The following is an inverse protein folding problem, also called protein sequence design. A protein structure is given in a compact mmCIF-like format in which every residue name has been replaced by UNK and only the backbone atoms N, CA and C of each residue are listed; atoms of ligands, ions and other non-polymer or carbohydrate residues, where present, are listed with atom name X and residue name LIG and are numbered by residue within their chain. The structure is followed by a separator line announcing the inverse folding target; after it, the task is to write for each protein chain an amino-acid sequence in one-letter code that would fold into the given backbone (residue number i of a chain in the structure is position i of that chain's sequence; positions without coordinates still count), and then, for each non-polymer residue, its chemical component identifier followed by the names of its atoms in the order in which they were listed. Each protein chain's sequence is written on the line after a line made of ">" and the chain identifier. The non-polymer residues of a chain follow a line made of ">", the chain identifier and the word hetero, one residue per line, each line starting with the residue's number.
data_IF_067698125618
#
_entry.id   IF_067698125618
#
_cell.length_a   1.000
_cell.length_b   1.000
_cell.length_c   1.000
_cell.angle_alpha   90.00
_cell.angle_beta   90.00
_cell.angle_gamma   90.00
#
_symmetry.space_group_name_H-M   'P 1'
#
loop_
_entity.id
_entity.type
_entity.pdbx_description
1 polymer ?
#
# COMPACT_ATOMS: atom_id res chain seq x y z
N UNK A 1 -6.07 -18.56 12.89
CA UNK A 1 -6.60 -19.00 11.36
C UNK A 1 -4.96 -18.32 9.83
N UNK A 2 -5.26 -16.78 9.88
CA UNK A 2 -4.24 -16.56 8.87
C UNK A 2 -2.92 -17.15 8.93
N UNK A 3 -2.44 -17.40 10.25
CA UNK A 3 -1.06 -17.84 10.76
C UNK A 3 -1.07 -19.23 10.21
N UNK A 4 -2.17 -20.10 10.16
CA UNK A 4 -2.14 -21.41 9.97
C UNK A 4 -1.49 -21.29 7.67
N UNK A 5 -2.05 -20.36 7.53
CA UNK A 5 -2.10 -20.65 5.93
C UNK A 5 -1.02 -19.23 5.39
N UNK A 6 -0.19 -18.40 6.64
CA UNK A 6 0.81 -18.13 6.08
C UNK A 6 1.84 -18.82 5.62
N UNK A 7 2.56 -18.62 4.17
CA UNK A 7 4.06 -19.41 4.65
C UNK A 7 3.41 -21.34 4.25
N UNK A 8 2.41 -21.47 4.34
CA UNK A 8 1.77 -22.71 4.91
C UNK A 8 1.81 -22.69 2.64
N UNK A 9 2.90 -23.88 1.93
CA UNK A 9 2.61 -24.24 0.87
C UNK A 9 1.46 -24.95 0.53
N UNK A 10 1.05 -26.07 1.36
CA UNK A 10 -0.06 -26.90 2.16
C UNK A 10 -0.97 -26.66 1.94
N UNK A 11 -1.40 -25.23 1.89
CA UNK A 11 -2.82 -24.43 2.44
C UNK A 11 -3.59 -24.91 1.05
N UNK A 12 -4.85 -25.52 1.47
CA UNK A 12 -5.72 -25.21 0.16
C UNK A 12 -6.40 -24.07 0.06
N UNK A 13 -7.06 -24.14 -1.17
CA UNK A 13 -7.35 -22.91 -2.03
C UNK A 13 -8.76 -22.43 -0.95
N UNK A 14 -9.57 -22.77 -0.27
CA UNK A 14 -10.17 -22.80 0.74
C UNK A 14 -10.03 -21.63 1.71
N UNK A 15 -8.75 -22.63 2.85
CA UNK A 15 -8.26 -21.94 3.23
C UNK A 15 -7.57 -20.65 3.33
N UNK A 16 -6.57 -20.36 1.89
CA UNK A 16 -6.14 -19.19 1.43
C UNK A 16 -7.51 -18.01 1.36
N UNK A 17 -8.70 -18.32 0.66
CA UNK A 17 -9.48 -18.16 0.44
C UNK A 17 -10.36 -17.05 1.95
N UNK A 18 -10.51 -17.84 2.57
CA UNK A 18 -10.94 -17.36 4.38
C UNK A 18 -10.32 -16.77 4.80
N UNK A 19 -8.91 -17.02 4.64
CA UNK A 19 -7.22 -16.16 5.36
C UNK A 19 -7.66 -14.81 5.13
N UNK A 20 -7.57 -14.40 3.54
CA UNK A 20 -8.29 -13.53 2.54
C UNK A 20 -9.29 -12.95 3.03
N UNK A 21 -10.15 -13.74 3.18
CA UNK A 21 -11.62 -12.86 3.55
C UNK A 21 -11.70 -12.22 5.31
N UNK A 22 -10.34 -12.53 6.01
CA UNK A 22 -10.60 -12.36 7.79
C UNK A 22 -9.49 -11.17 7.40
N UNK A 23 -8.56 -11.04 6.63
CA UNK A 23 -7.59 -10.07 6.27
C UNK A 23 -8.13 -8.68 5.99
N UNK A 24 -9.16 -8.90 4.95
CA UNK A 24 -10.24 -7.79 4.61
C UNK A 24 -11.13 -7.41 5.39
N UNK A 25 -11.45 -8.09 6.52
CA UNK A 25 -12.47 -7.40 7.39
C UNK A 25 -11.80 -6.99 8.10
N UNK A 26 -10.59 -6.94 8.74
CA UNK A 26 -10.06 -6.44 9.88
C UNK A 26 -9.69 -4.78 9.17
N UNK A 27 -9.87 -4.42 8.43
CA UNK A 27 -9.76 -3.02 8.47
C UNK A 27 -8.54 -2.42 7.50
N UNK A 28 -7.37 -3.89 7.68
CA UNK A 28 -6.15 -3.18 6.81
C UNK A 28 -5.77 -2.85 5.95
N UNK A 29 -6.26 -2.55 5.42
CA UNK A 29 -6.26 -2.09 3.28
C UNK A 29 -6.11 -0.77 3.68
N UNK A 30 -7.38 -0.78 4.36
CA UNK A 30 -7.97 1.26 4.96
C UNK A 30 -6.35 1.83 5.82
N UNK A 31 -6.33 1.33 6.97
CA UNK A 31 -5.09 1.47 7.66
C UNK A 31 -3.89 1.78 6.80
N UNK A 32 -3.68 0.70 5.88
CA UNK A 32 -2.07 0.72 5.13
C UNK A 32 -2.32 2.36 4.06
N UNK A 33 -3.62 2.19 3.59
CA UNK A 33 -3.94 3.34 2.37
C UNK A 33 -3.77 4.55 3.27
N UNK A 34 -4.30 4.78 4.57
CA UNK A 34 -3.96 5.68 5.24
C UNK A 34 -2.68 6.27 5.64
N UNK A 35 -1.40 5.26 5.95
CA UNK A 35 -0.41 5.27 5.94
C UNK A 35 0.34 5.51 4.99
N UNK A 36 0.05 5.02 3.81
CA UNK A 36 0.64 5.32 2.30
C UNK A 36 0.24 6.76 1.94
N UNK A 37 -1.28 7.31 2.03
CA UNK A 37 -1.36 8.42 1.91
C UNK A 37 -0.43 9.96 3.00
N UNK A 38 -0.49 9.39 4.11
CA UNK A 38 0.20 10.48 5.15
C UNK A 38 2.34 10.46 4.25
N UNK A 39 2.90 9.64 3.84
CA UNK A 39 4.02 9.13 3.58
C UNK A 39 3.82 9.89 2.45
N UNK A 40 2.87 9.75 1.45
CA UNK A 40 3.10 10.50 0.56
C UNK A 40 3.17 11.96 0.32
N UNK A 41 2.63 12.47 1.16
CA UNK A 41 2.30 14.06 1.47
C UNK A 41 3.70 14.64 2.20
N UNK A 42 3.79 13.60 3.27
CA UNK A 42 5.38 13.74 3.79
C UNK A 42 6.48 14.62 2.58
N UNK A 43 6.72 12.83 1.52
CA UNK A 43 7.20 12.97 0.66
C UNK A 43 7.20 14.57 -0.75
N UNK A 44 5.85 14.57 -0.59
CA UNK A 44 5.61 15.80 -1.88
C UNK A 44 5.81 16.97 -0.93
N UNK A 45 5.79 17.26 0.04
CA UNK A 45 6.43 18.35 0.74
C UNK A 45 7.69 18.57 1.16
N UNK A 46 9.01 17.44 1.19
CA UNK A 46 10.02 17.49 1.13
C UNK A 46 10.29 17.68 -0.44
N UNK A 47 9.99 17.13 -1.37
CA UNK A 47 10.48 17.23 -2.46
C UNK A 47 10.08 18.96 -3.18
N UNK A 48 9.01 19.63 -2.73
CA UNK A 48 8.64 20.77 -2.99
C UNK A 48 9.82 21.76 -2.62
N UNK A 49 10.43 21.67 -1.80
CA UNK A 49 11.56 22.51 -1.34
C UNK A 49 12.78 22.70 -2.55
N UNK A 50 12.42 21.56 -3.33
CA UNK A 50 13.98 21.47 -4.31
C UNK A 50 13.49 22.47 -5.68
N UNK A 51 14.22 22.50 -6.61
CA UNK A 51 14.30 23.78 -7.80
C UNK A 51 14.17 22.73 -9.21
N UNK A 52 14.05 22.90 -9.82
CA UNK A 52 14.24 22.41 -11.10
C UNK A 52 13.59 21.35 -11.64
N UNK A 53 13.62 20.69 -13.01
CA UNK A 53 12.10 20.31 -14.00
C UNK A 53 12.30 18.31 -12.70
N UNK A 54 13.69 18.14 -12.59
CA UNK A 54 13.54 16.72 -11.93
C UNK A 54 12.79 16.68 -10.89
N UNK A 55 12.38 17.43 -9.82
CA UNK A 55 11.02 17.88 -8.79
C UNK A 55 9.59 17.42 -8.89
N UNK A 56 9.66 18.16 -10.82
CA UNK A 56 8.38 17.72 -11.44
C UNK A 56 8.17 15.99 -11.53
N UNK A 57 9.14 15.68 -12.10
CA UNK A 57 8.84 13.95 -12.43
C UNK A 57 9.34 12.89 -11.24
N UNK A 58 9.92 13.43 -10.63
CA UNK A 58 9.36 13.09 -8.99
C UNK A 58 8.12 12.79 -8.24
N UNK A 59 7.67 14.31 -8.14
CA UNK A 59 6.35 14.57 -7.85
C UNK A 59 5.35 13.50 -8.58
N UNK A 60 5.57 13.35 -9.63
CA UNK A 60 4.43 13.03 -11.02
C UNK A 60 4.53 11.45 -11.06
N UNK A 61 5.78 10.97 -10.55
CA UNK A 61 6.20 9.12 -10.46
C UNK A 61 5.69 9.38 -9.09
N UNK A 62 5.26 10.05 -7.81
CA UNK A 62 4.63 9.19 -6.80
C UNK A 62 3.04 9.81 -6.31
N UNK A 63 2.61 10.56 -7.62
CA UNK A 63 1.20 10.50 -7.65
C UNK A 63 0.44 9.34 -8.22
N UNK A 64 1.78 8.99 -9.67
CA UNK A 64 1.81 7.96 -10.50
C UNK A 64 1.54 6.33 -9.47
N UNK A 65 2.13 6.43 -8.52
CA UNK A 65 2.00 5.56 -7.69
C UNK A 65 1.43 5.30 -6.71
N UNK A 66 0.49 6.31 -6.55
CA UNK A 66 -0.03 6.37 -4.83
C UNK A 66 -2.24 6.83 -5.75
N UNK A 67 -1.66 7.08 -6.95
CA UNK A 67 -3.32 6.68 -8.12
C UNK A 67 -3.63 5.35 -8.48
N UNK A 68 -2.53 4.38 -8.31
CA UNK A 68 -2.58 2.70 -8.54
C UNK A 68 -3.31 2.12 -7.76
N UNK A 69 -3.08 2.90 -6.59
CA UNK A 69 -3.86 1.85 -4.93
C UNK A 69 -4.58 2.87 -4.28
N UNK A 70 -4.98 4.02 -4.70
CA UNK A 70 -6.46 4.42 -4.40
C UNK A 70 -7.74 3.30 -5.20
#
# INVERSE_FOLDING_TARGET
>A
MIMRVFGNSKASKQQIRLAVNIIRSLGVEEEVRNMTLKYAQQAEKSLRTYTGSAKNEVISLLDFVIKRRL
#
